data_IF_986657765772
#
_entry.id   IF_986657765772
#
_cell.length_a   1.000
_cell.length_b   1.000
_cell.length_c   1.000
_cell.angle_alpha   90.00
_cell.angle_beta   90.00
_cell.angle_gamma   90.00
#
_symmetry.space_group_name_H-M   'P 1'
#
loop_
_entity.id
_entity.type
_entity.pdbx_description
1 polymer ?
#
# COMPACT_ATOMS: atom_id res chain seq x y z
N UNK A 1 -2.19 5.01 1.68
CA UNK A 1 -1.11 5.09 0.42
C UNK A 1 -2.15 4.74 -0.93
N UNK A 2 -2.61 5.16 -1.78
CA UNK A 2 -3.21 4.11 -2.95
C UNK A 2 -1.57 4.60 -4.12
N UNK A 3 -0.83 3.83 -4.55
CA UNK A 3 0.14 3.56 -5.03
C UNK A 3 -0.07 4.08 -6.83
N UNK A 4 -1.08 3.88 -7.21
CA UNK A 4 -1.53 4.17 -8.44
C UNK A 4 -2.15 5.63 -8.44
N UNK A 5 -2.80 6.35 -7.51
CA UNK A 5 -2.83 7.90 -7.34
C UNK A 5 -1.53 8.81 -7.32
N UNK A 6 -0.16 8.08 -6.43
CA UNK A 6 0.71 8.91 -6.28
C UNK A 6 2.15 8.71 -8.11
N UNK A 7 1.59 7.58 -8.16
CA UNK A 7 2.12 7.99 -9.49
C UNK A 7 1.19 8.37 -10.50
N UNK A 8 0.56 8.51 -10.97
CA UNK A 8 -0.49 9.33 -11.69
C UNK A 8 -0.17 11.06 -11.31
N UNK A 9 -0.15 11.31 -10.00
CA UNK A 9 0.08 12.41 -9.78
C UNK A 9 1.55 13.23 -10.26
N UNK A 10 2.38 12.50 -10.69
CA UNK A 10 3.57 12.50 -11.71
C UNK A 10 3.62 12.25 -12.95
N UNK A 11 2.55 11.82 -13.23
CA UNK A 11 2.41 11.66 -14.50
C UNK A 11 3.22 10.16 -14.93
N UNK A 12 3.35 9.47 -14.21
CA UNK A 12 4.25 8.15 -14.42
C UNK A 12 2.91 7.23 -14.45
N UNK A 13 3.53 5.89 -14.98
CA UNK A 13 2.72 4.63 -15.00
C UNK A 13 3.53 3.55 -14.25
N UNK A 14 2.51 2.64 -13.73
CA UNK A 14 2.88 1.94 -12.90
C UNK A 14 3.23 0.63 -13.48
N UNK A 15 4.53 -0.08 -13.38
CA UNK A 15 5.00 -1.17 -14.22
C UNK A 15 4.30 -2.33 -13.80
N UNK A 16 3.70 -3.22 -14.44
CA UNK A 16 3.35 -4.51 -14.30
C UNK A 16 3.63 -5.30 -12.85
N UNK A 17 5.70 -5.21 -13.13
CA UNK A 17 5.86 -6.01 -11.99
C UNK A 17 5.85 -5.81 -10.15
N UNK A 18 5.91 -4.36 -10.48
CA UNK A 18 5.66 -3.75 -9.22
C UNK A 18 4.36 -3.58 -8.39
N UNK A 19 2.86 -3.92 -9.34
CA UNK A 19 2.23 -4.39 -8.66
C UNK A 19 2.11 -5.92 -8.54
N UNK A 20 3.03 -6.66 -8.75
CA UNK A 20 3.70 -8.36 -8.67
C UNK A 20 4.18 -8.60 -7.57
N UNK A 21 4.65 -7.12 -7.09
CA UNK A 21 5.68 -7.18 -6.15
C UNK A 21 5.02 -6.83 -5.17
N UNK A 22 4.12 -5.60 -5.09
CA UNK A 22 3.08 -5.39 -3.94
C UNK A 22 2.60 -6.66 -3.07
N UNK A 23 1.34 -7.55 -4.48
CA UNK A 23 0.56 -8.16 -4.13
C UNK A 23 1.22 -9.79 -3.39
N UNK A 24 2.62 -10.01 -4.04
CA UNK A 24 3.22 -10.78 -3.04
C UNK A 24 3.58 -10.43 -1.41
N UNK A 25 3.84 -9.36 -2.20
CA UNK A 25 4.46 -8.39 -0.21
C UNK A 25 2.90 -8.55 0.45
N UNK A 26 2.20 -7.83 0.23
CA UNK A 26 1.03 -7.67 1.11
C UNK A 26 0.66 -9.63 1.00
N UNK A 27 0.62 -10.33 0.44
CA UNK A 27 0.09 -11.65 0.78
C UNK A 27 1.63 -12.89 1.70
N UNK A 28 2.56 -11.47 2.20
CA UNK A 28 3.36 -12.29 3.66
C UNK A 28 4.58 -12.85 2.43
N UNK A 29 4.62 -12.78 1.35
CA UNK A 29 5.72 -13.73 0.67
C UNK A 29 7.09 -13.00 0.83
N UNK A 30 8.08 -13.40 0.49
CA UNK A 30 9.24 -13.33 0.19
C UNK A 30 9.79 -13.69 -1.03
N UNK A 31 10.51 -13.05 -1.42
CA UNK A 31 11.53 -13.04 -3.14
C UNK A 31 12.08 -12.39 -3.31
N UNK A 32 13.05 -12.77 -4.58
CA UNK A 32 13.87 -11.93 -5.29
C UNK A 32 13.10 -11.01 -6.47
N UNK A 33 13.73 -9.55 -6.22
CA UNK A 33 13.29 -8.68 -7.33
C UNK A 33 14.43 -8.38 -8.18
N UNK A 34 14.38 -9.04 -9.40
CA UNK A 34 15.12 -8.90 -10.59
C UNK A 34 14.81 -7.86 -11.57
N UNK A 35 15.27 -6.48 -11.39
CA UNK A 35 15.28 -5.54 -12.63
C UNK A 35 16.44 -4.63 -12.84
N UNK A 36 16.23 -4.21 -13.86
CA UNK A 36 17.06 -3.54 -14.46
C UNK A 36 17.28 -2.06 -14.56
N UNK A 37 18.47 -1.14 -14.23
CA UNK A 37 18.75 0.19 -13.63
C UNK A 37 17.18 0.99 -14.53
N UNK A 38 16.64 2.09 -14.11
CA UNK A 38 15.64 2.53 -14.19
C UNK A 38 14.37 1.98 -14.22
N UNK A 39 14.13 1.26 -14.30
CA UNK A 39 12.77 -0.19 -14.15
C UNK A 39 11.78 0.25 -12.98
N UNK A 40 12.52 1.47 -11.93
CA UNK A 40 11.43 1.83 -11.15
C UNK A 40 11.59 0.88 -9.90
N UNK A 41 12.54 -0.20 -9.70
CA UNK A 41 12.71 -1.32 -8.96
C UNK A 41 12.51 -0.43 -7.12
N UNK A 42 12.99 0.30 -6.57
CA UNK A 42 12.87 1.40 -5.33
C UNK A 42 11.69 1.03 -5.07
N UNK A 43 10.68 1.46 -5.86
CA UNK A 43 9.63 1.93 -5.79
C UNK A 43 8.48 0.72 -5.67
N UNK A 44 9.13 -0.28 -6.16
CA UNK A 44 8.58 -1.70 -6.02
C UNK A 44 8.40 -1.74 -5.07
N UNK A 45 9.59 -1.99 -4.27
CA UNK A 45 10.19 -2.57 -2.47
C UNK A 45 9.47 -1.35 -1.79
N UNK A 46 9.91 0.09 -2.03
CA UNK A 46 9.54 1.05 -1.22
C UNK A 46 7.81 0.79 -0.64
N UNK A 47 7.00 0.79 -1.73
CA UNK A 47 5.58 1.19 -1.64
C UNK A 47 5.45 -0.58 -0.97
N UNK A 48 5.72 -1.58 -1.38
CA UNK A 48 5.64 -3.13 -0.54
C UNK A 48 5.98 -2.88 0.98
N UNK A 49 6.55 -2.05 1.21
CA UNK A 49 7.20 -1.78 3.25
C UNK A 49 6.16 -1.01 3.41
N UNK A 50 5.57 0.14 2.83
CA UNK A 50 5.38 0.97 3.47
C UNK A 50 3.28 0.53 3.70
N UNK A 51 2.72 -0.50 2.83
CA UNK A 51 1.91 -1.04 2.64
C UNK A 51 1.93 -1.95 3.68
N UNK A 52 2.43 -2.90 3.74
CA UNK A 52 2.42 -3.84 4.57
C UNK A 52 2.95 -3.06 6.16
N UNK A 53 3.56 -1.87 6.14
CA UNK A 53 3.13 -0.45 7.44
C UNK A 53 2.30 -0.66 8.20
N UNK A 54 0.99 -0.98 6.97
CA UNK A 54 -0.19 -0.25 7.54
C UNK A 54 -0.19 1.05 6.99
N UNK A 55 0.28 1.84 5.63
CA UNK A 55 0.44 2.87 5.71
C UNK A 55 -0.46 2.74 3.92
N UNK A 56 -1.97 2.64 4.42
CA UNK A 56 -3.06 3.48 3.22
C UNK A 56 -4.10 2.40 3.95
N UNK A 57 -4.43 1.67 4.22
CA UNK A 57 -5.87 1.37 4.82
C UNK A 57 -6.22 2.37 5.02
N UNK A 58 -7.49 3.16 5.08
CA UNK A 58 -8.31 3.66 5.99
C UNK A 58 -8.12 3.39 7.49
N UNK A 59 -7.80 4.03 8.26
CA UNK A 59 -7.67 3.84 9.65
C UNK A 59 -9.28 2.89 10.07
N UNK A 60 -9.10 2.12 10.56
CA UNK A 60 -10.39 1.46 11.52
C UNK A 60 -11.17 2.32 11.74
N UNK A 61 -12.93 2.29 11.21
CA UNK A 61 -13.35 2.79 11.71
C UNK A 61 -13.41 2.91 13.43
N UNK A 62 -13.10 4.39 14.24
CA UNK A 62 -12.75 4.49 16.03
C UNK A 62 -14.71 3.52 16.17
N UNK A 63 -14.75 2.56 16.71
CA UNK A 63 -15.96 2.37 17.18
C UNK A 63 -16.37 3.29 18.50
N UNK A 64 -17.41 4.64 18.11
CA UNK A 64 -17.68 5.37 18.43
C UNK A 64 -18.05 4.83 19.70
N UNK A 65 -17.96 4.99 20.70
CA UNK A 65 -18.96 4.27 22.39
C UNK A 65 -20.03 4.62 21.90
N UNK A 66 -20.80 3.77 21.76
CA UNK A 66 -22.25 4.20 22.31
C UNK A 66 -22.67 4.15 23.81
N UNK A 67 -22.03 5.32 24.07
CA UNK A 67 -22.78 5.85 25.53
C UNK A 67 -23.87 6.21 25.33
N UNK A 68 -24.86 4.66 25.74
CA UNK A 68 -25.85 4.63 26.16
C UNK A 68 -26.56 5.44 26.86
N UNK A 69 -27.55 6.49 26.30
CA UNK A 69 -28.33 7.52 26.60
C UNK A 69 -29.37 6.84 27.47
N UNK A 70 -29.31 6.10 28.92
CA UNK A 70 -30.09 6.21 29.83
C UNK A 70 -30.63 7.72 30.24
N UNK A 71 -31.88 8.19 29.81
CA UNK A 71 -32.82 8.89 30.39
C UNK A 71 -34.10 8.59 29.55
N UNK A 72 -35.21 8.77 30.18
CA UNK A 72 -35.80 8.47 31.23
C UNK A 72 -37.59 8.37 31.50
#
# INVERSE_FOLDING_TARGET
MNADAWFAARGWTVFPFQREVWAAAAAGRSGLLHATTGAGKTYAVWFAALQRAGYGEAAPPVRGGARARRAG
#
